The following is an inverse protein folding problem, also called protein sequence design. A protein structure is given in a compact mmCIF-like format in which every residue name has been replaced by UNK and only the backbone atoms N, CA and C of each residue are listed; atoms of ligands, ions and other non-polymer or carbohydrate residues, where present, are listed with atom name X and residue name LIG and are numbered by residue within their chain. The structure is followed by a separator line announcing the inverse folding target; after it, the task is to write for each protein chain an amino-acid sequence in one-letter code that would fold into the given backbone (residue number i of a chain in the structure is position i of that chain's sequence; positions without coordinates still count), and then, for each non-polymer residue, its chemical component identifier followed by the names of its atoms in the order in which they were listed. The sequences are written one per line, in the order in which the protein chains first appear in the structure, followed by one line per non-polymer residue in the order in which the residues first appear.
data_IF_702873943516
#
_entry.id   IF_702873943516
#
_cell.length_a   1.000
_cell.length_b   1.000
_cell.length_c   1.000
_cell.angle_alpha   90.00
_cell.angle_beta   90.00
_cell.angle_gamma   90.00
#
_symmetry.space_group_name_H-M   'P 1'
#
loop_
_entity.id
_entity.type
_entity.pdbx_description
1 polymer ?
#
# COMPACT_ATOMS: atom_id res chain seq x y z
N UNK A 1 2.48 -6.20 3.56
CA UNK A 1 1.03 -5.35 3.78
C UNK A 1 0.37 -5.72 2.98
N UNK A 2 -0.83 -4.60 3.48
CA UNK A 2 -2.41 -4.85 2.81
C UNK A 2 -2.60 -3.53 2.65
N UNK A 3 -3.30 -2.69 1.78
CA UNK A 3 -4.26 -1.80 1.62
C UNK A 3 -5.46 -2.11 0.68
N UNK A 4 -6.71 -1.42 0.97
CA UNK A 4 -7.83 -1.84 -0.06
C UNK A 4 -9.10 -0.94 0.29
N UNK A 5 -10.08 -0.91 -0.61
CA UNK A 5 -11.41 -0.39 -0.14
C UNK A 5 -12.51 -1.43 -0.41
N UNK A 6 -13.63 -1.29 0.60
CA UNK A 6 -14.61 -2.45 0.31
C UNK A 6 -15.94 -1.28 0.03
N UNK A 7 -16.24 -1.85 -1.56
CA UNK A 7 -17.55 -1.62 -1.88
C UNK A 7 -18.74 -2.34 -1.37
N UNK A 8 -19.39 -1.53 -0.61
CA UNK A 8 -20.54 -2.60 -0.16
C UNK A 8 -21.72 -1.08 0.29
N UNK A 9 -22.67 -1.36 -0.11
CA UNK A 9 -23.89 -0.65 0.08
C UNK A 9 -24.45 -0.59 1.47
N UNK A 10 -23.96 -1.50 2.52
CA UNK A 10 -24.67 -1.56 3.39
C UNK A 10 -24.02 -1.22 4.67
N UNK A 11 -24.41 -1.21 6.03
CA UNK A 11 -23.71 -0.98 7.10
C UNK A 11 -22.34 -2.01 7.50
N UNK A 12 -22.12 -3.33 6.20
CA UNK A 12 -21.91 -4.05 6.70
C UNK A 12 -20.22 -3.96 6.38
N UNK A 13 -19.83 -3.12 5.64
CA UNK A 13 -18.61 -2.94 5.32
C UNK A 13 -17.14 -2.38 6.27
N UNK A 14 -17.43 -2.39 7.51
CA UNK A 14 -16.95 -2.39 8.94
C UNK A 14 -16.42 -3.64 8.83
N UNK A 15 -17.50 -4.64 8.84
CA UNK A 15 -17.53 -6.21 8.99
C UNK A 15 -16.60 -6.70 8.20
N UNK A 16 -16.91 -6.52 6.64
CA UNK A 16 -16.21 -7.50 5.94
C UNK A 16 -14.69 -6.74 5.90
N UNK A 17 -14.62 -5.39 5.82
CA UNK A 17 -12.96 -5.27 5.88
C UNK A 17 -12.40 -5.90 7.39
N UNK A 18 -13.03 -6.28 8.75
CA UNK A 18 -12.18 -7.12 9.27
C UNK A 18 -12.41 -8.07 9.22
N UNK A 19 -13.04 -9.02 7.86
CA UNK A 19 -12.98 -10.27 7.69
C UNK A 19 -11.69 -9.98 6.50
N UNK A 20 -11.64 -9.44 5.83
CA UNK A 20 -10.41 -9.48 4.75
C UNK A 20 -9.39 -9.45 5.75
N UNK A 21 -8.94 -8.36 6.70
CA UNK A 21 -7.69 -8.35 7.81
C UNK A 21 -7.20 -9.44 8.05
N UNK A 22 -8.52 -10.32 8.88
CA UNK A 22 -8.23 -11.51 10.02
C UNK A 22 -7.74 -11.99 8.92
N UNK A 23 -8.33 -12.95 7.08
CA UNK A 23 -8.11 -13.36 6.50
C UNK A 23 -6.67 -13.17 5.93
N UNK A 24 -6.64 -12.32 5.65
CA UNK A 24 -4.90 -11.56 5.43
C UNK A 24 -3.74 -12.13 6.23
N UNK A 25 -4.19 -11.83 7.71
CA UNK A 25 -3.28 -12.21 8.98
C UNK A 25 -2.75 -13.19 9.16
N UNK A 26 -3.89 -14.42 8.96
CA UNK A 26 -4.13 -15.93 8.89
C UNK A 26 -2.73 -16.29 7.94
N UNK A 27 -3.48 -15.75 6.56
CA UNK A 27 -2.65 -16.58 5.38
C UNK A 27 -1.39 -15.74 5.75
N UNK A 28 -1.18 -14.66 5.61
CA UNK A 28 0.69 -14.41 5.55
C UNK A 28 1.29 -14.59 6.27
N UNK A 29 0.91 -15.55 7.46
CA UNK A 29 1.79 -16.57 8.43
C UNK A 29 1.79 -17.95 7.59
N UNK A 30 0.64 -18.41 7.17
CA UNK A 30 0.67 -19.91 6.61
C UNK A 30 0.94 -19.81 5.55
N UNK A 31 1.47 -19.03 4.36
CA UNK A 31 1.20 -19.28 2.64
C UNK A 31 2.45 -18.70 2.53
N UNK A 32 3.48 -18.88 2.05
CA UNK A 32 4.84 -18.39 1.70
C UNK A 32 4.68 -17.43 0.76
N UNK A 33 3.67 -17.46 -0.58
CA UNK A 33 3.65 -17.35 -1.37
C UNK A 33 2.09 -16.17 -1.69
N UNK A 34 2.71 -14.92 -2.27
CA UNK A 34 1.91 -13.26 -1.70
C UNK A 34 0.99 -13.53 -2.46
N UNK A 35 0.59 -14.22 -3.78
CA UNK A 35 -0.51 -14.50 -4.72
C UNK A 35 -1.54 -15.59 -4.39
N UNK A 36 -0.82 -16.67 -3.83
CA UNK A 36 -1.23 -17.35 -2.86
C UNK A 36 -1.99 -16.78 -1.43
N UNK A 37 -1.72 -15.99 -0.38
CA UNK A 37 -2.64 -14.78 -0.05
C UNK A 37 -3.78 -14.23 -0.53
N UNK A 38 -3.16 -13.57 -1.20
CA UNK A 38 -4.38 -13.15 -1.82
C UNK A 38 -5.61 -13.98 -2.43
N UNK A 39 -5.30 -15.27 -3.00
CA UNK A 39 -5.78 -16.44 -3.35
C UNK A 39 -6.91 -17.19 -2.01
N UNK A 40 -6.46 -16.99 -0.70
CA UNK A 40 -6.68 -17.75 0.39
C UNK A 40 -8.06 -16.24 0.87
N UNK A 41 -7.15 -15.13 1.11
CA UNK A 41 -8.31 -14.40 1.27
C UNK A 41 -9.40 -13.63 0.58
N UNK A 42 -9.25 -13.65 -0.62
CA UNK A 42 -10.85 -13.95 -1.55
C UNK A 42 -11.55 -15.14 -1.60
N UNK A 43 -10.84 -16.18 -1.11
CA UNK A 43 -11.97 -17.51 -0.82
C UNK A 43 -12.75 -17.41 0.32
N UNK A 44 -11.98 -16.78 1.31
CA UNK A 44 -12.40 -16.29 2.46
C UNK A 44 -13.76 -15.54 2.73
N UNK A 45 -13.42 -14.28 2.29
CA UNK A 45 -14.77 -13.42 2.20
C UNK A 45 -15.72 -13.72 1.40
N UNK A 46 -15.59 -14.46 0.29
CA UNK A 46 -16.86 -14.83 -0.34
C UNK A 46 -17.85 -14.89 -0.42
N UNK A 47 -17.95 -16.01 1.10
CA UNK A 47 -19.49 -16.22 1.89
C UNK A 47 -20.25 -14.97 2.60
N UNK A 48 -19.68 -13.81 2.58
CA UNK A 48 -19.27 -12.22 3.02
C UNK A 48 -19.98 -11.54 2.37
N UNK A 49 -19.96 -11.62 1.09
CA UNK A 49 -20.42 -10.66 -0.33
C UNK A 49 -21.45 -10.86 -0.43
N UNK A 50 -22.38 -9.69 -0.85
CA UNK A 50 -23.78 -9.46 -1.24
C UNK A 50 -23.04 -9.48 -2.94
N UNK A 51 -23.98 -9.61 -3.85
CA UNK A 51 -24.82 -9.89 -5.38
C UNK A 51 -23.73 -8.32 -5.97
N UNK A 52 -23.46 -7.07 -5.48
CA UNK A 52 -22.94 -6.07 -5.79
C UNK A 52 -22.06 -5.68 -4.97
N UNK A 53 -21.45 -6.33 -4.08
CA UNK A 53 -20.34 -5.97 -2.81
C UNK A 53 -18.68 -6.98 -3.82
N UNK A 54 -18.02 -5.89 -3.20
CA UNK A 54 -16.59 -6.32 -3.97
C UNK A 54 -15.69 -5.79 -3.23
N UNK A 55 -13.96 -6.05 -2.98
CA UNK A 55 -13.24 -5.91 -2.37
C UNK A 55 -12.34 -5.56 -3.22
N UNK A 56 -11.48 -4.23 -3.98
CA UNK A 56 -10.47 -3.76 -4.02
C UNK A 56 -8.98 -3.45 -3.09
N UNK A 57 -8.07 -4.44 -3.13
CA UNK A 57 -6.79 -4.93 -2.28
C UNK A 57 -5.41 -4.54 -3.10
N UNK A 58 -4.25 -3.96 -2.64
CA UNK A 58 -2.80 -3.89 -3.07
C UNK A 58 -2.98 -4.95 -1.79
N UNK A 59 -1.36 -5.96 -2.18
CA UNK A 59 -0.64 -6.72 -1.22
C UNK A 59 0.39 -6.13 -1.91
N UNK A 60 1.53 -6.01 -0.57
CA UNK A 60 2.89 -6.15 -1.00
C UNK A 60 3.84 -6.82 0.00
N UNK A 61 4.35 -7.38 -0.12
CA UNK A 61 5.86 -7.76 0.44
C UNK A 61 7.75 -7.11 -0.21
N UNK A 62 8.12 -6.91 1.17
CA UNK A 62 9.10 -6.43 0.67
C UNK A 62 10.52 -7.59 1.50
N UNK A 63 10.67 -8.36 0.56
CA UNK A 63 12.00 -9.21 1.35
C UNK A 63 13.64 -8.32 1.86
N UNK A 64 13.94 -8.79 2.57
CA UNK A 64 14.85 -8.42 3.37
C UNK A 64 16.11 -8.15 2.38
N UNK A 65 15.91 -8.54 1.19
CA UNK A 65 16.74 -7.72 -0.17
C UNK A 65 16.61 -6.60 -0.26
N UNK A 66 15.59 -5.82 -0.06
CA UNK A 66 14.52 -5.00 -0.83
C UNK A 66 14.32 -5.14 -1.94
N UNK A 67 14.10 -6.47 -2.48
CA UNK A 67 12.53 -6.60 -3.41
C UNK A 67 11.70 -6.53 -2.89
N UNK A 68 10.69 -5.96 -4.24
CA UNK A 68 9.41 -5.67 -3.55
C UNK A 68 8.68 -6.52 -4.51
N UNK A 69 7.82 -7.49 -3.83
CA UNK A 69 6.71 -8.17 -4.92
C UNK A 69 5.33 -7.58 -4.51
N UNK A 70 4.82 -7.58 -5.46
CA UNK A 70 2.93 -6.88 -5.45
C UNK A 70 2.11 -8.20 -6.00
N UNK A 71 1.37 -8.08 -5.33
CA UNK A 71 -0.40 -8.61 -6.15
C UNK A 71 -1.66 -7.08 -6.26
N UNK A 72 -1.47 -6.73 -7.17
CA UNK A 72 -2.83 -6.21 -7.16
C UNK A 72 -4.14 -6.68 -7.46
N UNK A 73 -4.94 -6.79 -6.60
CA UNK A 73 -6.62 -7.68 -6.98
C UNK A 73 -7.65 -6.23 -7.07
N UNK A 74 -7.03 -5.44 -8.37
CA UNK A 74 -8.63 -4.58 -8.61
C UNK A 74 -8.08 -3.73 -7.88
N UNK A 75 -7.43 -2.66 -7.26
CA UNK A 75 -6.85 -1.49 -7.08
C UNK A 75 -5.88 -1.15 -7.95
N UNK A 76 -5.91 0.54 -7.29
CA UNK A 76 -4.93 1.14 -7.87
C UNK A 76 -3.66 0.74 -7.82
N UNK A 77 -3.07 0.96 -9.11
CA UNK A 77 -1.40 0.52 -8.64
C UNK A 77 -0.76 1.28 -7.97
N UNK A 78 0.28 0.80 -6.97
CA UNK A 78 1.09 1.97 -6.51
C UNK A 78 1.72 2.75 -7.09
N UNK A 79 1.82 3.92 -6.64
CA UNK A 79 2.95 4.48 -7.35
C UNK A 79 4.41 4.91 -6.80
N UNK A 80 5.01 4.90 -7.28
CA UNK A 80 6.95 4.93 -6.93
C UNK A 80 7.09 6.07 -7.69
N UNK A 81 7.84 6.66 -6.61
CA UNK A 81 8.47 8.07 -6.84
C UNK A 81 9.97 8.02 -6.66
N UNK A 82 10.45 8.11 -7.81
CA UNK A 82 12.40 7.79 -8.14
C UNK A 82 12.79 9.31 -9.01
N UNK A 83 13.85 9.62 -8.40
CA UNK A 83 14.48 10.36 -8.88
C UNK A 83 13.91 11.85 -9.29
N UNK A 84 12.60 12.19 -8.47
CA UNK A 84 11.62 13.64 -8.78
C UNK A 84 10.88 13.02 -9.65
N UNK A 85 10.19 11.82 -10.65
CA UNK A 85 9.36 11.05 -11.44
C UNK A 85 9.17 10.23 -10.47
N UNK A 86 7.04 10.27 -10.84
CA UNK A 86 6.41 9.30 -10.19
C UNK A 86 5.44 8.86 -11.56
N UNK A 87 5.36 7.32 -10.89
CA UNK A 87 4.73 6.25 -11.85
C UNK A 87 4.44 5.41 -11.13
N UNK A 88 3.48 4.93 -12.18
CA UNK A 88 2.43 3.79 -11.50
C UNK A 88 3.25 2.47 -11.62
N UNK A 89 3.06 1.57 -10.41
CA UNK A 89 3.60 -0.32 -10.97
C UNK A 89 2.78 -0.50 -11.30
N UNK A 90 3.07 -1.23 -11.95
CA UNK A 90 1.81 -2.20 -12.95
C UNK A 90 2.30 -3.37 -13.32
N UNK A 91 1.58 -4.64 -12.98
CA UNK A 91 2.07 -5.81 -13.72
C UNK A 91 1.45 -5.98 -15.03
N UNK A 92 1.71 -7.22 -15.49
CA UNK A 92 1.32 -7.80 -17.02
C UNK A 92 -0.26 -8.01 -16.99
N UNK A 93 -0.65 -8.50 -15.91
CA UNK A 93 -1.92 -8.67 -16.18
C UNK A 93 -3.36 -8.22 -15.33
N UNK A 94 -4.11 -7.51 -15.63
CA UNK A 94 -5.26 -6.94 -14.76
C UNK A 94 -6.14 -8.31 -13.96
N UNK A 95 -6.20 -7.63 -12.33
CA UNK A 95 -7.18 -8.33 -12.05
C UNK A 95 -7.97 -7.73 -11.33
N UNK A 96 -9.55 -8.96 -11.27
CA UNK A 96 -10.52 -8.98 -10.74
C UNK A 96 -10.35 -8.29 -9.35
N UNK A 97 -11.46 -7.67 -8.68
CA UNK A 97 -11.64 -7.71 -7.06
C UNK A 97 -11.57 -8.99 -6.54
N UNK A 98 -11.06 -8.77 -5.26
CA UNK A 98 -11.21 -9.97 -3.83
C UNK A 98 -12.92 -10.49 -3.98
N UNK A 99 -12.50 -11.86 -4.18
CA UNK A 99 -14.58 -12.52 -4.15
C UNK A 99 -14.65 -13.33 -5.26
N UNK A 100 -14.46 -12.07 -6.42
CA UNK A 100 -14.53 -12.89 -7.80
C UNK A 100 -13.55 -13.11 -8.44
N UNK A 101 -11.96 -13.53 -7.96
CA UNK A 101 -11.55 -14.55 -8.32
C UNK A 101 -10.50 -14.71 -7.12
N UNK A 102 -9.89 -15.84 -7.45
CA UNK A 102 -8.89 -16.80 -6.50
C UNK A 102 -7.37 -16.90 -7.35
N UNK A 103 -6.96 -16.77 -8.31
CA UNK A 103 -6.10 -16.54 -9.24
C UNK A 103 -5.41 -15.48 -9.35
N UNK A 104 -4.60 -15.18 -8.87
CA UNK A 104 -3.94 -13.60 -9.15
C UNK A 104 -2.15 -14.05 -8.91
N UNK A 105 -2.03 -13.03 -9.80
CA UNK A 105 -0.59 -13.30 -10.45
C UNK A 105 0.19 -12.22 -9.76
N UNK A 106 1.34 -12.59 -8.92
CA UNK A 106 2.32 -11.62 -8.61
C UNK A 106 3.32 -10.64 -9.35
N UNK A 107 3.93 -9.36 -9.30
CA UNK A 107 5.01 -9.65 -10.18
C UNK A 107 5.97 -8.48 -9.15
N UNK A 108 7.02 -8.36 -9.42
CA UNK A 108 8.02 -7.83 -8.79
C UNK A 108 8.33 -6.61 -9.40
N UNK A 109 8.78 -5.94 -8.36
CA UNK A 109 9.63 -4.26 -9.02
C UNK A 109 10.83 -3.83 -8.26
N UNK A 110 11.53 -3.20 -8.92
CA UNK A 110 12.90 -2.63 -8.03
C UNK A 110 12.25 -1.15 -7.81
N UNK A 111 12.89 -0.93 -6.42
CA UNK A 111 13.03 0.51 -5.74
C UNK A 111 13.72 0.27 -5.22
N UNK A 112 15.05 1.97 -5.06
CA UNK A 112 16.30 1.97 -4.59
C UNK A 112 16.13 3.17 -4.04
N UNK A 113 17.28 2.82 -2.68
CA UNK A 113 17.63 3.75 -1.77
C UNK A 113 17.13 5.09 -2.13
N UNK A 114 16.43 5.64 -1.14
CA UNK A 114 15.84 7.30 -1.50
C UNK A 114 14.79 7.28 -2.64
N UNK A 115 13.80 5.92 -3.02
CA UNK A 115 12.56 5.87 -3.38
C UNK A 115 11.52 6.24 -2.79
N UNK A 116 10.06 6.98 -2.86
CA UNK A 116 9.17 6.32 -2.18
C UNK A 116 8.16 5.80 -2.81
N UNK A 117 7.54 4.64 -2.00
CA UNK A 117 6.34 3.91 -2.46
C UNK A 117 4.85 4.29 -1.92
N UNK A 118 4.04 5.17 -2.73
CA UNK A 118 2.63 5.56 -2.40
C UNK A 118 1.86 4.33 -2.49
N UNK A 119 0.88 3.73 -1.92
CA UNK A 119 0.06 2.80 -1.65
C UNK A 119 -1.32 3.43 -1.37
N UNK A 120 -2.35 3.90 -2.01
CA UNK A 120 -3.84 4.75 -1.64
C UNK A 120 -4.79 4.16 -2.05
N UNK A 121 -5.52 4.48 -1.25
CA UNK A 121 -7.12 4.36 -2.08
C UNK A 121 -7.81 5.41 -3.10
N UNK A 122 -8.86 5.14 -3.43
CA UNK A 122 -9.26 6.06 -4.74
C UNK A 122 -9.54 7.62 -4.73
N UNK A 123 -10.03 7.21 -3.28
CA UNK A 123 -10.51 8.70 -2.80
C UNK A 123 -8.90 9.70 -3.24
N UNK A 124 -7.48 9.65 -3.62
CA UNK A 124 -6.72 10.53 -3.43
C UNK A 124 -7.04 10.53 -5.13
N UNK A 125 -7.03 9.80 -5.93
CA UNK A 125 -7.08 10.68 -7.48
C UNK A 125 -8.40 10.67 -7.55
N UNK A 126 -9.38 10.00 -7.17
CA UNK A 126 -10.94 10.59 -7.33
C UNK A 126 -11.05 12.04 -6.67
N UNK A 127 -10.35 12.45 -5.95
CA UNK A 127 -10.62 13.91 -5.67
C UNK A 127 -10.55 15.10 -6.48
N UNK A 128 -12.14 15.70 -6.59
CA UNK A 128 -12.55 16.58 -7.22
C UNK A 128 -12.33 17.74 -6.95
N UNK A 129 -12.06 19.22 -7.68
CA UNK A 129 -12.12 20.31 -7.26
C UNK A 129 -13.91 21.22 -8.02
N UNK A 130 -13.97 22.35 -7.24
CA UNK A 130 -15.17 22.58 -7.59
C UNK A 130 -15.96 22.77 -9.00
N UNK A 131 -14.65 22.31 -9.94
CA UNK A 131 -14.79 22.47 -11.53
C UNK A 131 -14.78 20.97 -12.00
N UNK A 132 -14.55 20.04 -11.37
CA UNK A 132 -14.97 18.85 -11.39
C UNK A 132 -13.20 17.99 -11.72
N UNK A 133 -12.25 18.95 -12.45
CA UNK A 133 -11.21 18.28 -12.71
C UNK A 133 -10.48 17.69 -10.78
N UNK A 134 -9.50 16.57 -11.21
CA UNK A 134 -9.17 16.10 -10.56
C UNK A 134 -7.69 16.46 -9.64
N UNK A 135 -7.49 15.89 -8.50
CA UNK A 135 -6.02 16.57 -8.52
C UNK A 135 -4.95 15.96 -9.27
N UNK A 136 -3.95 16.80 -9.52
CA UNK A 136 -2.89 16.67 -10.22
C UNK A 136 -1.77 16.17 -10.05
N UNK A 137 -1.06 15.19 -10.85
CA UNK A 137 0.01 14.23 -10.35
C UNK A 137 1.16 14.72 -10.29
N UNK A 138 1.15 15.89 -10.45
CA UNK A 138 2.54 16.98 -9.84
C UNK A 138 2.46 17.59 -8.73
N UNK A 139 0.96 17.74 -8.18
CA UNK A 139 1.06 17.95 -6.62
C UNK A 139 1.41 17.23 -5.90
N UNK A 140 1.11 15.83 -6.30
CA UNK A 140 1.36 14.29 -5.92
C UNK A 140 2.51 14.19 -5.67
N UNK A 141 3.43 14.34 -6.89
CA UNK A 141 5.03 13.73 -6.64
C UNK A 141 5.71 15.14 -5.96
N UNK A 142 5.02 16.65 -6.29
CA UNK A 142 6.14 17.71 -5.15
C UNK A 142 5.87 17.96 -3.75
N UNK A 143 4.73 16.55 -3.36
CA UNK A 143 4.24 16.59 -2.26
C UNK A 143 5.63 15.40 -1.27
N UNK A 144 5.62 14.06 -1.95
CA UNK A 144 6.69 13.24 -1.81
C UNK A 144 7.86 13.67 -2.11
N UNK A 145 8.54 14.81 -2.26
CA UNK A 145 9.61 15.39 -1.98
C UNK A 145 10.12 15.74 -0.50
N UNK A 146 9.29 16.10 0.15
CA UNK A 146 9.29 16.59 1.70
C UNK A 146 10.52 15.89 2.06
N UNK A 147 11.01 16.38 3.12
CA UNK A 147 12.19 15.76 4.05
C UNK A 147 12.31 14.36 4.68
N UNK A 148 10.95 14.07 4.98
CA UNK A 148 10.56 12.59 5.59
C UNK A 148 9.14 12.19 5.07
N UNK A 149 8.54 10.91 5.43
CA UNK A 149 7.07 10.34 5.22
C UNK A 149 6.15 11.23 5.85
N UNK A 150 6.71 11.50 7.16
CA UNK A 150 5.37 12.08 7.90
C UNK A 150 5.03 13.63 7.31
N UNK A 151 5.79 14.45 6.81
CA UNK A 151 6.02 15.94 5.97
C UNK A 151 5.30 15.41 4.67
N UNK A 152 5.50 14.16 4.21
CA UNK A 152 4.92 13.88 2.58
C UNK A 152 3.42 13.72 2.72
N UNK A 153 2.92 13.07 3.58
CA UNK A 153 2.21 12.83 3.40
C UNK A 153 1.20 13.80 4.06
N UNK A 154 1.80 14.83 5.41
CA UNK A 154 0.84 16.01 5.81
C UNK A 154 0.51 17.17 4.44
N UNK A 155 1.83 17.11 3.54
CA UNK A 155 2.15 18.20 2.46
C UNK A 155 0.57 17.99 1.48
N UNK A 156 0.90 16.22 1.21
CA UNK A 156 -0.14 15.63 0.11
C UNK A 156 -1.87 15.87 0.89
N UNK A 157 -1.82 15.66 1.96
CA UNK A 157 -3.42 15.72 2.39
C UNK A 157 -3.90 16.98 2.31
N UNK A 158 -2.63 17.90 2.38
CA UNK A 158 -2.64 20.11 2.67
C UNK A 158 -3.64 19.95 0.76
N UNK A 159 -2.58 19.33 0.35
CA UNK A 159 -2.87 19.71 -1.36
C UNK A 159 -4.48 19.27 -1.53
N UNK A 160 -4.73 18.16 -1.22
CA UNK A 160 -6.04 17.14 -1.46
C UNK A 160 -6.97 18.40 -0.51
N UNK A 161 -7.21 18.87 0.50
CA UNK A 161 -7.66 19.76 0.96
C UNK A 161 -7.76 21.04 0.38
N UNK A 162 -6.94 21.70 -0.25
CA UNK A 162 -6.57 23.08 -0.85
C UNK A 162 -7.77 22.75 -2.31
N UNK A 163 -7.63 21.80 -2.80
CA UNK A 163 -7.70 21.40 -4.20
C UNK A 163 -9.27 21.09 -4.18
N UNK A 164 -10.05 20.02 -2.86
CA UNK A 164 -11.20 20.19 -2.90
C UNK A 164 -12.59 21.25 -2.38
N UNK A 165 -10.88 22.06 -1.55
CA UNK A 165 -12.22 23.10 -1.03
C UNK A 165 -13.08 22.89 0.50
N UNK A 166 -13.23 21.62 0.51
CA UNK A 166 -13.75 20.85 2.35
C UNK A 166 -14.90 20.45 0.99
N UNK A 167 -15.39 20.45 -0.15
CA UNK A 167 -16.08 19.43 -0.80
C UNK A 167 -15.93 18.07 -0.34
N UNK A 168 -17.15 17.52 -0.10
CA UNK A 168 -16.78 15.87 0.69
C UNK A 168 -15.72 14.96 -0.13
N UNK A 169 -15.44 14.38 -0.19
CA UNK A 169 -14.54 13.33 -0.87
C UNK A 169 -15.04 12.19 -0.14
N UNK A 170 -14.39 11.10 -1.19
CA UNK A 170 -14.40 9.77 -0.92
C UNK A 170 -13.36 9.96 0.72
N UNK A 171 -13.71 8.32 1.33
CA UNK A 171 -12.53 8.00 2.17
C UNK A 171 -11.12 7.79 1.53
N UNK A 172 -10.25 8.36 2.17
CA UNK A 172 -8.61 8.92 1.95
C UNK A 172 -7.99 7.68 2.52
N UNK A 173 -7.65 7.01 2.41
CA UNK A 173 -6.21 6.00 3.29
C UNK A 173 -5.12 6.09 2.22
N UNK A 174 -3.62 6.32 3.06
CA UNK A 174 -2.41 6.23 2.10
C UNK A 174 -1.23 5.57 3.30
N UNK A 175 -0.66 4.57 2.42
CA UNK A 175 0.33 4.61 2.88
C UNK A 175 1.80 4.60 2.39
N UNK A 176 2.66 5.84 2.82
CA UNK A 176 4.25 6.13 2.14
C UNK A 176 5.53 5.16 2.46
N UNK A 177 6.05 4.80 1.90
CA UNK A 177 7.18 3.94 2.27
C UNK A 177 8.22 4.57 1.94
N UNK A 178 9.59 4.24 2.59
CA UNK A 178 10.80 4.95 2.06
C UNK A 178 11.99 3.87 2.06
N UNK A 179 12.40 3.27 1.04
CA UNK A 179 14.02 2.63 0.70
C UNK A 179 15.01 3.80 1.92
N UNK A 180 14.71 3.08 2.65
CA UNK A 180 16.16 3.95 3.73
C UNK A 180 17.73 3.24 3.27
N UNK A 181 18.46 4.63 2.66
CA UNK A 181 19.66 3.91 2.45
C UNK A 181 20.90 4.05 3.48
N UNK A 182 20.21 3.62 4.43
CA UNK A 182 21.01 3.03 5.69
C UNK A 182 20.74 1.41 5.88
N UNK A 183 21.54 0.65 6.15
CA UNK A 183 21.07 -0.71 6.88
C UNK A 183 20.77 0.06 8.52
N UNK A 184 19.41 -1.00 8.72
CA UNK A 184 19.40 -0.77 10.40
C UNK A 184 20.98 -0.76 11.19
N UNK A 185 20.97 -0.06 11.86
CA UNK A 185 22.11 0.19 12.82
C UNK A 185 21.90 -1.05 13.68
N UNK A 186 22.90 -1.41 13.30
CA UNK A 186 23.03 -3.31 14.35
C UNK A 186 23.24 -2.62 15.60
N UNK A 187 22.05 -2.76 16.17
CA UNK A 187 22.44 -2.31 17.71
C UNK A 187 22.32 -3.36 18.16
N UNK A 188 24.01 -3.67 18.77
CA UNK A 188 24.27 -4.60 19.36
C UNK A 188 26.31 -4.64 19.48
N UNK A 189 26.69 -2.92 19.82
CA UNK A 189 27.83 -2.84 20.26
C UNK A 189 28.05 -3.48 21.41
N UNK A 190 27.99 -4.77 21.71
CA UNK A 190 28.47 -5.19 23.10
C UNK A 190 30.64 -5.20 23.12
N UNK A 191 31.17 -4.41 23.68
CA UNK A 191 32.37 -4.73 23.90
C UNK A 191 33.12 -5.68 24.28
N UNK A 192 34.21 -6.30 23.48
CA UNK A 192 34.41 -7.26 23.53
C UNK A 192 35.16 -7.57 25.39
N UNK A 193 34.96 -8.96 25.84
CA UNK A 193 35.32 -9.13 27.20
C UNK A 193 36.60 -8.74 27.40
N UNK A 194 37.24 -7.80 28.53
CA UNK A 194 38.88 -7.68 28.48
C UNK A 194 39.22 -9.25 29.07
N UNK A 195 40.69 -9.81 28.90
CA UNK A 195 41.47 -10.37 28.54
C UNK A 195 41.77 -10.12 29.92
N UNK A 196 42.26 -11.05 31.38
CA UNK A 196 42.46 -11.07 32.68
C UNK A 196 44.12 -10.95 32.11
N UNK A 197 44.51 -10.00 32.87
CA UNK A 197 46.11 -9.92 33.15
C UNK A 197 46.46 -10.71 33.73
N UNK A 198 47.90 -11.79 32.97
CA UNK A 198 48.23 -12.33 34.00
C UNK A 198 49.96 -11.97 34.78
N UNK A 199 49.79 -11.75 35.91
CA UNK A 199 50.61 -11.85 36.74
C UNK A 199 51.44 -12.89 37.26
#
# INVERSE_FOLDING_TARGET
MIIGDVRCQRLDAILLARHVLSAFRRSAVAVPALEHVAGEVSRAIRPHLGEEDFVTALLAEIAPSGELTVVNCGHHPPLLHHGGSLQPLTGTTAALPLGLEDDFTAFTANWLPGDRLLLYTDGLVESRNQHGDFLPEDQIATALLAADCDQALDTLMTAVHQHTRGHGHDDIALLLLEHSAYPPSSANGHPPPKKPSSG
#
